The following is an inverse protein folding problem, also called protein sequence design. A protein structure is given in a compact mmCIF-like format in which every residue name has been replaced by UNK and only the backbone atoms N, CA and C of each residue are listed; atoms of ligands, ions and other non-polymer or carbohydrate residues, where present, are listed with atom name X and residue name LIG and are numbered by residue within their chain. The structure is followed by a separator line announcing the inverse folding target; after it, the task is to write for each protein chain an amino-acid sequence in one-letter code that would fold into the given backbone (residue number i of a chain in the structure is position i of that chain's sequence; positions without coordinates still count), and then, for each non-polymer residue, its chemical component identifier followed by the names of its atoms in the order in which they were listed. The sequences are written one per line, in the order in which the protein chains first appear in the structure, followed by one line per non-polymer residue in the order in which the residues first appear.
data_IF_744690080738
#
_entry.id   IF_744690080738
#
_cell.length_a   1.000
_cell.length_b   1.000
_cell.length_c   1.000
_cell.angle_alpha   90.00
_cell.angle_beta   90.00
_cell.angle_gamma   90.00
#
_symmetry.space_group_name_H-M   'P 1'
#
loop_
_entity.id
_entity.type
_entity.pdbx_description
1 polymer ?
#
# COMPACT_ATOMS: atom_id res chain seq x y z
N UNK A 1 0.69 -8.16 0.69
CA UNK A 1 1.68 -8.89 -0.11
C UNK A 1 1.99 -7.38 -0.89
N UNK A 2 3.23 -7.17 -0.65
CA UNK A 2 4.19 -6.10 -1.75
C UNK A 2 5.05 -6.95 -2.35
N UNK A 3 4.93 -6.15 -3.46
CA UNK A 3 5.69 -6.87 -4.79
C UNK A 3 6.24 -5.64 -5.66
N UNK A 4 7.66 -6.51 -6.63
CA UNK A 4 8.17 -5.27 -7.25
C UNK A 4 7.74 -5.60 -8.89
N UNK A 5 7.24 -4.71 -9.66
CA UNK A 5 6.84 -4.85 -11.35
C UNK A 5 7.81 -4.79 -11.84
N UNK A 6 7.97 -5.83 -12.74
CA UNK A 6 9.26 -5.62 -13.88
C UNK A 6 8.36 -5.95 -14.92
N UNK A 7 8.87 -5.83 -16.02
CA UNK A 7 8.11 -6.28 -17.74
C UNK A 7 6.66 -7.22 -17.11
N UNK A 8 5.58 -6.65 -16.24
CA UNK A 8 4.76 -6.97 -16.11
C UNK A 8 4.33 -8.25 -15.06
N UNK A 9 6.03 -8.70 -14.92
CA UNK A 9 5.89 -9.32 -14.30
C UNK A 9 5.65 -9.34 -12.81
N UNK A 10 5.16 -9.46 -11.31
CA UNK A 10 5.36 -9.04 -9.83
C UNK A 10 5.87 -10.26 -9.40
N UNK A 11 6.70 -9.59 -8.73
CA UNK A 11 8.34 -10.30 -7.86
C UNK A 11 7.29 -10.27 -6.59
N UNK A 12 7.24 -10.82 -6.02
CA UNK A 12 6.89 -10.53 -4.64
C UNK A 12 7.89 -10.21 -3.50
N UNK A 13 7.93 -9.23 -2.74
CA UNK A 13 9.13 -9.04 -1.82
C UNK A 13 8.80 -9.59 -0.29
N UNK A 14 7.86 -8.66 -0.03
CA UNK A 14 7.32 -8.79 1.43
C UNK A 14 5.44 -9.28 1.78
N UNK A 15 5.57 -10.44 2.67
CA UNK A 15 4.32 -10.79 2.94
C UNK A 15 3.93 -10.78 4.66
N UNK A 16 2.74 -10.69 5.16
CA UNK A 16 2.10 -11.52 6.09
C UNK A 16 1.39 -12.29 6.60
N UNK A 17 1.25 -13.28 6.70
CA UNK A 17 0.24 -14.66 7.16
C UNK A 17 -0.83 -13.69 8.03
N UNK A 18 -1.88 -13.44 7.12
CA UNK A 18 -3.07 -13.08 8.26
C UNK A 18 -3.70 -14.19 8.69
N UNK A 19 -3.93 -13.86 10.48
CA UNK A 19 -4.61 -14.98 11.32
C UNK A 19 -5.94 -14.77 11.19
N UNK A 20 -6.96 -14.19 9.94
CA UNK A 20 -8.23 -13.57 10.01
C UNK A 20 -8.62 -14.30 8.23
N UNK A 21 -9.86 -14.43 7.59
CA UNK A 21 -10.39 -14.45 6.95
C UNK A 21 -10.39 -12.78 6.08
N UNK A 22 -10.36 -12.84 5.08
CA UNK A 22 -10.59 -11.71 4.15
C UNK A 22 -8.95 -10.75 3.78
N UNK A 23 -9.49 -9.70 3.66
CA UNK A 23 -8.31 -8.83 2.91
C UNK A 23 -7.64 -8.05 4.59
N UNK A 24 -6.24 -7.44 3.82
CA UNK A 24 -5.46 -6.36 5.07
C UNK A 24 -6.92 -5.14 5.61
N UNK A 25 -6.43 -4.79 6.97
CA UNK A 25 -6.41 -3.63 7.02
C UNK A 25 -5.76 -2.46 7.15
N UNK A 26 -6.33 -1.52 7.44
CA UNK A 26 -5.16 -0.04 7.25
C UNK A 26 -3.77 -0.32 8.23
N UNK A 27 -3.68 -0.60 9.34
CA UNK A 27 -2.91 -1.16 10.09
C UNK A 27 -1.93 -2.45 9.50
N UNK A 28 -2.66 -3.16 9.27
CA UNK A 28 -1.66 -4.49 8.01
C UNK A 28 -1.07 -3.79 7.10
N UNK A 29 -1.21 -2.63 6.29
CA UNK A 29 -0.77 -2.60 5.23
C UNK A 29 0.08 -1.48 5.31
N UNK A 30 0.11 -0.48 6.81
CA UNK A 30 1.16 0.36 7.04
C UNK A 30 2.56 -0.43 7.63
N UNK A 31 1.96 -1.35 8.52
CA UNK A 31 3.17 -2.25 9.10
C UNK A 31 3.90 -3.11 8.03
N UNK A 32 3.40 -3.15 6.79
CA UNK A 32 3.78 -4.10 5.62
C UNK A 32 4.59 -2.86 5.20
N UNK A 33 4.62 -1.52 4.71
CA UNK A 33 4.95 -0.76 3.63
C UNK A 33 6.13 -0.37 5.15
N UNK A 34 5.86 0.17 6.83
CA UNK A 34 7.18 0.42 7.42
C UNK A 34 8.23 -0.44 7.58
N UNK A 35 7.79 -1.78 7.36
CA UNK A 35 8.63 -2.74 6.77
C UNK A 35 9.28 -2.66 5.63
N UNK A 36 9.31 -2.40 4.79
CA UNK A 36 9.55 -2.19 3.47
C UNK A 36 10.72 -1.31 3.49
N UNK A 37 10.12 0.51 3.74
CA UNK A 37 10.86 1.30 3.67
C UNK A 37 12.10 1.04 5.14
N UNK A 38 12.47 0.25 6.58
CA UNK A 38 13.11 -0.49 7.17
C UNK A 38 14.57 -1.37 6.39
N UNK A 39 13.67 -2.23 5.58
CA UNK A 39 14.26 -3.29 4.93
C UNK A 39 15.21 -2.34 3.57
N UNK A 40 14.83 -1.67 3.46
CA UNK A 40 15.42 -0.95 1.72
C UNK A 40 15.19 0.81 1.91
N UNK A 41 16.09 1.18 3.04
CA UNK A 41 15.94 2.96 3.58
C UNK A 41 16.33 3.64 2.35
N UNK A 42 17.24 2.94 1.33
CA UNK A 42 17.91 4.13 0.35
C UNK A 42 17.31 3.68 -1.21
N UNK A 43 16.16 2.91 -1.33
CA UNK A 43 15.29 2.87 -2.43
C UNK A 43 14.37 3.97 -2.90
N UNK A 44 14.71 4.30 -4.26
CA UNK A 44 13.44 5.36 -4.45
C UNK A 44 12.81 4.58 -5.04
N UNK A 45 11.43 4.96 -4.09
CA UNK A 45 9.98 3.85 -4.85
C UNK A 45 9.36 5.31 -5.79
N UNK A 46 9.49 5.20 -6.98
CA UNK A 46 9.15 5.78 -7.63
C UNK A 46 7.72 5.88 -8.12
N UNK A 47 6.58 4.89 -7.58
CA UNK A 47 5.41 4.46 -7.27
C UNK A 47 4.94 3.34 -6.77
N UNK A 48 4.57 3.58 -5.48
CA UNK A 48 3.37 2.76 -4.82
C UNK A 48 1.76 2.47 -5.60
N UNK A 49 1.49 1.40 -6.07
CA UNK A 49 0.27 0.97 -6.91
C UNK A 49 -0.61 0.10 -5.81
N UNK A 50 -1.77 0.13 -5.90
CA UNK A 50 -2.71 -0.59 -5.36
C UNK A 50 -4.05 -0.67 -5.90
N UNK A 51 -4.84 -1.78 -5.85
CA UNK A 51 -6.51 -1.98 -6.51
C UNK A 51 -7.44 -1.79 -5.25
N UNK A 52 -8.44 -1.75 -5.67
CA UNK A 52 -9.71 -1.02 -4.75
C UNK A 52 -10.23 -2.06 -3.79
N UNK A 53 -9.20 -2.93 -3.23
CA UNK A 53 -9.38 -3.45 -1.83
C UNK A 53 -8.48 -2.88 -0.85
N UNK A 54 -7.50 -1.42 -1.39
CA UNK A 54 -7.00 -1.08 -0.85
C UNK A 54 -7.12 0.01 -0.68
N UNK A 55 -8.38 0.43 -0.27
CA UNK A 55 -8.79 1.85 0.59
C UNK A 55 -9.15 1.88 1.86
N UNK A 56 -9.00 3.67 2.11
CA UNK A 56 -9.69 3.27 3.61
C UNK A 56 -8.95 4.74 4.15
N UNK A 57 -9.66 5.45 5.31
CA UNK A 57 -8.78 6.97 5.54
C UNK A 57 -7.75 6.52 5.96
N UNK A 58 -7.64 6.14 7.29
CA UNK A 58 -6.24 5.60 7.77
C UNK A 58 -5.45 5.68 6.87
N UNK A 59 -5.57 4.54 5.95
CA UNK A 59 -4.47 4.28 4.56
C UNK A 59 -4.28 5.31 3.69
N UNK A 60 -5.30 6.03 3.43
CA UNK A 60 -5.06 7.06 2.43
C UNK A 60 -4.31 8.50 3.49
N UNK A 61 -4.57 8.23 4.88
CA UNK A 61 -3.72 9.50 5.68
C UNK A 61 -2.55 9.30 5.63
N UNK A 62 -2.29 8.06 6.15
CA UNK A 62 -1.30 7.63 5.77
C UNK A 62 0.33 7.99 4.78
N UNK A 63 -0.36 7.62 3.86
CA UNK A 63 0.02 7.99 2.38
C UNK A 63 0.30 9.30 1.61
N UNK A 64 -0.55 9.80 2.75
CA UNK A 64 -0.58 11.61 2.42
C UNK A 64 -0.04 12.40 3.22
N UNK A 65 0.59 11.31 4.79
CA UNK A 65 1.49 12.37 5.54
C UNK A 65 2.63 12.68 5.36
N UNK A 66 3.15 12.23 4.37
CA UNK A 66 4.90 12.21 4.24
C UNK A 66 4.70 12.12 2.37
N UNK A 67 5.42 13.54 1.77
CA UNK A 67 6.25 13.27 0.35
C UNK A 67 7.53 12.66 0.48
N UNK A 68 7.45 10.94 0.53
CA UNK A 68 8.51 10.48 -0.24
C UNK A 68 8.27 9.30 -1.19
N UNK A 69 6.87 8.79 -1.24
CA UNK A 69 6.48 7.62 -2.45
C UNK A 69 5.15 8.14 -2.64
N UNK A 70 5.31 9.13 -3.94
CA UNK A 70 4.01 8.76 -4.87
C UNK A 70 3.27 7.67 -4.86
N UNK A 71 1.87 7.75 -5.24
CA UNK A 71 0.68 6.22 -4.96
C UNK A 71 0.10 6.37 -6.27
N UNK A 72 -0.32 5.61 -6.75
CA UNK A 72 -1.74 4.96 -7.38
C UNK A 72 -2.61 4.05 -7.08
N UNK A 73 -3.88 4.34 -6.47
CA UNK A 73 -4.83 3.64 -6.00
C UNK A 73 -6.01 3.80 -7.04
N UNK A 74 -6.00 2.51 -7.22
CA UNK A 74 -7.76 2.23 -8.46
C UNK A 74 -8.90 2.60 -7.14
N UNK A 75 -9.95 3.12 -7.30
CA UNK A 75 -10.98 3.63 -6.27
C UNK A 75 -11.71 3.09 -7.38
N UNK A 76 -13.23 2.22 -6.45
CA UNK A 76 -14.39 1.72 -6.83
C UNK A 76 -14.97 3.25 -7.40
N UNK A 77 -16.33 2.97 -8.30
CA UNK A 77 -17.20 4.26 -8.13
C UNK A 77 -17.89 4.62 -7.03
N UNK A 78 -18.22 3.42 -6.56
CA UNK A 78 -18.98 3.56 -5.03
C UNK A 78 -18.57 4.37 -4.13
N UNK A 79 -17.33 4.33 -4.08
CA UNK A 79 -15.77 4.87 -3.15
C UNK A 79 -16.31 6.03 -2.93
N UNK A 80 -16.42 6.70 -1.80
CA UNK A 80 -16.49 8.31 -1.23
C UNK A 80 -15.13 7.97 -0.31
N UNK A 81 -14.06 9.46 -1.01
CA UNK A 81 -13.06 9.77 -0.33
C UNK A 81 -13.78 11.54 0.15
N UNK A 82 -13.99 11.50 1.10
CA UNK A 82 -13.73 12.60 1.73
C UNK A 82 -12.90 13.24 2.61
N UNK A 83 -12.17 14.33 2.56
CA UNK A 83 -11.96 15.01 3.90
C UNK A 83 -11.94 15.62 4.77
N UNK A 84 -12.00 15.14 6.12
CA UNK A 84 -12.56 15.87 7.72
C UNK A 84 -13.10 17.37 7.21
#
# INVERSE_FOLDING_TARGET
MLAVVHEGIAFPLLWTMLDKKGNSNSGERMDLFDRFEALFPDVEVACLTADREFVGRDWLSYLLIDPEVPFRLRIRHSELISPK
#
